data_IF_176356614878
#
_entry.id   IF_176356614878
#
_cell.length_a   1.000
_cell.length_b   1.000
_cell.length_c   1.000
_cell.angle_alpha   90.00
_cell.angle_beta   90.00
_cell.angle_gamma   90.00
#
_symmetry.space_group_name_H-M   'P 1'
#
loop_
_entity.id
_entity.type
_entity.pdbx_description
1 polymer ?
#
# COMPACT_ATOMS: atom_id res chain seq x y z
N UNK A 1 4.03 0.53 -24.78
CA UNK A 1 2.46 0.49 -23.49
C UNK A 1 3.18 1.33 -22.73
N UNK A 2 1.27 2.31 -22.33
CA UNK A 2 2.05 3.33 -21.48
C UNK A 2 2.27 2.88 -20.32
N UNK A 3 3.48 4.33 -19.70
CA UNK A 3 3.78 4.35 -18.52
C UNK A 3 2.56 4.65 -17.36
N UNK A 4 2.77 3.83 -16.51
CA UNK A 4 1.40 4.17 -14.96
C UNK A 4 1.97 5.60 -14.60
N UNK A 5 1.25 6.66 -14.66
CA UNK A 5 1.39 7.74 -13.57
C UNK A 5 1.02 7.79 -12.86
N UNK A 6 1.61 8.72 -11.52
CA UNK A 6 1.24 8.65 -10.36
C UNK A 6 -0.66 8.71 -10.16
N UNK A 7 -1.15 9.44 -10.90
CA UNK A 7 -2.50 9.28 -10.81
C UNK A 7 -3.42 8.23 -11.77
N UNK A 8 -2.93 7.65 -12.70
CA UNK A 8 -3.19 6.49 -13.11
C UNK A 8 -3.68 5.26 -12.30
N UNK A 9 -1.86 5.12 -11.36
CA UNK A 9 -1.94 3.92 -10.72
C UNK A 9 -3.04 4.15 -9.23
N UNK A 10 -3.80 5.46 -9.00
CA UNK A 10 -4.76 5.51 -7.91
C UNK A 10 -5.89 5.65 -8.65
N UNK A 11 -6.06 5.81 -9.53
CA UNK A 11 -7.95 6.14 -10.30
C UNK A 11 -8.16 4.40 -10.53
N UNK A 12 -7.28 3.45 -10.46
CA UNK A 12 -7.50 2.13 -10.86
C UNK A 12 -8.05 1.03 -9.89
N UNK A 13 -7.09 1.28 -9.10
CA UNK A 13 -7.14 0.26 -7.50
C UNK A 13 -7.74 0.30 -6.30
N UNK A 14 -8.69 1.47 -6.26
CA UNK A 14 -9.56 2.14 -5.34
C UNK A 14 -10.86 2.16 -5.42
N UNK A 15 -11.79 1.06 -4.21
CA UNK A 15 -13.06 0.90 -4.71
C UNK A 15 -13.92 0.88 -3.24
N UNK A 16 -14.58 2.09 -3.17
CA UNK A 16 -15.54 2.95 -4.11
C UNK A 16 -14.05 4.07 -4.93
N UNK A 17 -14.04 4.18 -6.14
CA UNK A 17 -13.44 4.67 -7.02
C UNK A 17 -13.03 6.21 -6.36
N UNK A 18 -12.07 6.97 -6.33
CA UNK A 18 -11.01 7.72 -5.47
C UNK A 18 -11.99 8.74 -5.22
N UNK A 19 -12.72 9.29 -6.60
CA UNK A 19 -13.91 10.39 -5.96
C UNK A 19 -15.12 10.18 -4.98
N UNK A 20 -15.03 9.35 -4.64
CA UNK A 20 -16.35 8.70 -3.51
C UNK A 20 -15.29 8.91 -2.04
N UNK A 21 -14.43 9.16 -2.22
CA UNK A 21 -13.23 8.93 -0.98
C UNK A 21 -13.03 9.68 -0.49
N UNK A 22 -14.20 10.48 0.55
CA UNK A 22 -14.29 11.52 1.54
C UNK A 22 -12.78 12.37 1.98
N UNK A 23 -11.60 11.41 1.38
CA UNK A 23 -10.10 11.73 2.53
C UNK A 23 -9.54 12.31 0.58
N UNK A 24 -10.01 11.64 -0.28
CA UNK A 24 -8.98 11.58 -1.25
C UNK A 24 -8.27 12.89 -1.89
N UNK A 25 -9.54 14.16 -1.49
CA UNK A 25 -7.79 15.76 -1.40
C UNK A 25 -7.53 15.86 -0.33
N UNK A 26 -7.60 15.30 0.88
CA UNK A 26 -6.30 15.02 1.85
C UNK A 26 -5.31 14.40 1.11
N UNK A 27 -5.69 13.14 0.77
CA UNK A 27 -4.43 12.32 -0.05
C UNK A 27 -3.50 12.95 -0.82
N UNK A 28 -4.03 13.83 -1.88
CA UNK A 28 -3.49 14.16 -3.02
C UNK A 28 -2.37 15.38 -2.25
N UNK A 29 -3.02 15.73 -1.11
CA UNK A 29 -2.93 17.38 -0.45
C UNK A 29 -1.24 16.94 0.50
N UNK A 30 -1.76 15.80 0.99
CA UNK A 30 -0.48 15.11 1.72
C UNK A 30 0.70 14.85 0.70
N UNK A 31 0.45 13.96 -0.34
CA UNK A 31 1.16 13.77 -1.34
C UNK A 31 1.97 14.99 -1.67
N UNK A 32 1.64 16.00 -2.87
CA UNK A 32 1.86 17.15 -3.02
C UNK A 32 2.83 17.90 -2.11
N UNK A 33 2.43 17.76 -0.54
CA UNK A 33 2.90 18.51 0.56
C UNK A 33 4.55 17.52 1.13
N UNK A 34 4.83 16.66 0.66
CA UNK A 34 5.83 15.93 1.14
C UNK A 34 5.49 15.30 2.17
N UNK A 35 4.15 14.70 3.05
CA UNK A 35 3.66 14.54 4.61
C UNK A 35 3.34 13.44 3.77
N UNK A 36 3.76 12.56 3.20
CA UNK A 36 3.27 11.02 2.95
C UNK A 36 4.94 10.13 2.20
N UNK A 37 5.44 9.39 2.79
CA UNK A 37 6.56 8.36 2.35
C UNK A 37 5.89 7.15 1.85
N UNK A 38 6.36 7.26 0.37
CA UNK A 38 6.20 5.92 -0.78
C UNK A 38 7.36 5.01 -0.48
N UNK A 39 7.04 3.56 -0.32
CA UNK A 39 7.86 2.58 -0.56
C UNK A 39 7.39 1.55 -1.54
N UNK A 40 8.77 1.48 -2.58
CA UNK A 40 8.97 0.54 -3.11
C UNK A 40 9.42 -0.44 -3.03
N UNK A 41 9.12 -2.01 -3.04
CA UNK A 41 9.88 -3.09 -3.07
C UNK A 41 10.48 -3.25 -4.60
N UNK A 42 10.41 -2.29 -5.23
CA UNK A 42 10.46 -2.95 -6.91
C UNK A 42 11.80 -1.80 -7.36
N UNK A 43 12.12 -2.34 -8.73
CA UNK A 43 13.63 -1.07 -9.18
C UNK A 43 12.56 -0.32 -9.88
N UNK A 44 13.09 0.87 -10.14
CA UNK A 44 11.71 1.91 -10.73
C UNK A 44 11.86 1.52 -12.22
N UNK A 45 12.60 1.02 -12.85
CA UNK A 45 12.54 0.62 -14.12
C UNK A 45 11.58 -0.82 -14.42
N UNK A 46 11.19 -1.62 -13.32
CA UNK A 46 10.63 -2.47 -13.84
C UNK A 46 8.73 -2.54 -14.05
N UNK A 47 8.83 -2.73 -15.32
CA UNK A 47 7.80 -2.43 -16.35
C UNK A 47 6.04 -3.32 -15.71
N UNK A 48 6.24 -4.43 -14.91
CA UNK A 48 5.27 -5.52 -14.73
C UNK A 48 5.95 -5.48 -13.20
N UNK A 49 4.48 -5.38 -12.43
CA UNK A 49 4.43 -6.06 -10.90
C UNK A 49 4.62 -7.47 -10.79
N UNK A 50 5.39 -8.48 -10.66
CA UNK A 50 5.33 -9.65 -10.56
C UNK A 50 4.60 -10.44 -9.54
N UNK A 51 4.12 -11.10 -9.31
CA UNK A 51 3.30 -12.25 -8.28
C UNK A 51 3.98 -11.95 -6.91
N UNK A 52 5.23 -12.67 -7.42
CA UNK A 52 6.38 -12.50 -6.17
C UNK A 52 6.29 -11.13 -4.98
N UNK A 53 6.79 -10.04 -6.11
CA UNK A 53 6.59 -8.49 -5.64
C UNK A 53 4.96 -8.34 -4.93
N UNK A 54 4.24 -8.51 -5.33
CA UNK A 54 2.66 -8.26 -4.71
C UNK A 54 2.58 -8.89 -3.41
N UNK A 55 2.47 -10.05 -3.37
CA UNK A 55 3.52 -10.80 -2.09
C UNK A 55 4.13 -10.38 -0.76
N UNK A 56 5.13 -10.04 -1.64
CA UNK A 56 5.92 -9.19 -0.71
C UNK A 56 5.83 -7.68 0.00
N UNK A 57 5.22 -7.35 -0.62
CA UNK A 57 4.86 -5.81 -0.68
C UNK A 57 4.03 -5.92 0.37
N UNK A 58 3.00 -6.78 0.50
CA UNK A 58 1.80 -7.00 1.19
C UNK A 58 2.11 -6.86 2.29
N UNK A 59 3.34 -7.74 2.53
CA UNK A 59 3.92 -8.87 3.43
C UNK A 59 4.63 -7.10 4.46
N UNK A 60 5.44 -6.99 3.45
CA UNK A 60 6.43 -5.74 5.05
C UNK A 60 5.17 -4.31 4.98
N UNK A 61 4.28 -4.45 4.50
CA UNK A 61 3.46 -3.32 4.83
C UNK A 61 3.06 -4.00 6.48
N UNK A 62 2.90 -5.30 6.33
CA UNK A 62 1.85 -5.36 7.61
C UNK A 62 3.06 -5.89 8.49
N UNK A 63 4.36 -5.87 8.55
CA UNK A 63 5.38 -6.19 9.71
C UNK A 63 5.98 -4.73 10.19
N UNK A 64 5.71 -3.36 8.89
CA UNK A 64 5.86 -2.16 9.31
C UNK A 64 4.77 -1.63 10.19
N UNK A 65 3.76 -2.19 10.62
CA UNK A 65 2.61 -1.57 11.22
C UNK A 65 2.59 -1.85 12.71
N UNK A 66 2.46 -0.71 13.79
CA UNK A 66 1.83 -1.79 15.45
C UNK A 66 0.64 -2.25 15.17
N UNK A 67 -0.27 -2.71 14.04
CA UNK A 67 -1.17 -3.46 14.19
C UNK A 67 -2.04 -3.60 12.69
N UNK A 68 -2.16 -4.70 12.55
CA UNK A 68 -2.90 -5.17 11.15
C UNK A 68 -4.44 -5.34 11.58
N UNK A 69 -4.95 -4.50 10.82
CA UNK A 69 -6.86 -4.75 10.28
C UNK A 69 -6.40 -5.74 9.39
N UNK A 70 -7.38 -6.97 9.20
CA UNK A 70 -8.01 -7.74 8.21
C UNK A 70 -9.65 -7.74 7.98
N UNK A 71 -10.41 -7.11 6.98
CA UNK A 71 -12.02 -6.74 6.99
C UNK A 71 -12.17 -8.14 6.76
N UNK A 72 -11.74 -9.19 6.07
CA UNK A 72 -11.82 -10.14 5.19
C UNK A 72 -11.00 -10.89 4.70
N UNK A 73 -11.09 -12.61 5.16
CA UNK A 73 -10.42 -13.40 4.58
C UNK A 73 -10.90 -15.10 4.83
N UNK A 74 -11.19 -15.73 3.57
CA UNK A 74 -11.43 -17.02 3.01
C UNK A 74 -10.58 -18.07 2.92
N UNK A 75 -10.16 -19.07 3.33
CA UNK A 75 -9.45 -20.36 2.75
C UNK A 75 -9.34 -19.82 1.34
N UNK A 76 -8.08 -20.36 0.78
CA UNK A 76 -7.60 -20.19 -0.18
C UNK A 76 -7.19 -18.46 -0.57
N UNK A 77 -7.46 -17.71 -0.11
CA UNK A 77 -6.84 -16.33 -0.69
C UNK A 77 -5.10 -15.89 0.39
N UNK A 78 -5.00 -14.97 -0.79
CA UNK A 78 -3.62 -14.49 -0.11
C UNK A 78 -3.58 -13.82 1.34
N UNK A 79 -4.57 -13.18 1.41
CA UNK A 79 -4.89 -12.77 2.73
C UNK A 79 -4.84 -13.41 3.81
N UNK A 80 -5.70 -14.88 3.79
CA UNK A 80 -5.43 -16.03 4.70
C UNK A 80 -4.12 -16.11 4.55
N UNK A 81 -3.10 -16.53 3.52
CA UNK A 81 -1.85 -17.04 3.55
C UNK A 81 -0.84 -15.73 4.20
N UNK A 82 -1.23 -14.62 4.42
CA UNK A 82 -0.23 -13.59 4.72
C UNK A 82 -0.79 -13.89 6.60
N UNK A 83 -2.11 -13.67 6.84
CA UNK A 83 -2.60 -13.83 8.43
C UNK A 83 -2.15 -14.46 9.36
N UNK A 84 -1.59 -16.14 8.10
CA UNK A 84 -1.10 -16.98 8.96
C UNK A 84 0.70 -17.11 9.33
N UNK A 85 1.15 -16.35 8.83
CA UNK A 85 2.47 -15.74 8.58
C UNK A 85 2.88 -14.83 9.55
N UNK A 86 1.74 -14.00 10.06
CA UNK A 86 1.96 -13.22 11.28
C UNK A 86 1.57 -13.28 12.32
N UNK A 87 0.88 -14.30 12.40
CA UNK A 87 0.70 -14.98 13.70
C UNK A 87 1.32 -15.40 14.50
N UNK A 88 1.94 -16.46 13.52
CA UNK A 88 3.60 -16.84 13.75
C UNK A 88 4.29 -15.71 14.18
N UNK A 89 4.34 -14.62 14.21
CA UNK A 89 5.61 -13.63 14.09
C UNK A 89 4.74 -12.87 15.57
N UNK A 90 3.48 -12.77 16.17
CA UNK A 90 3.06 -12.03 17.17
C UNK A 90 2.73 -10.98 16.77
N UNK A 91 2.78 -10.44 15.35
CA UNK A 91 2.17 -9.36 15.42
C UNK A 91 0.67 -8.87 15.89
N UNK A 92 0.13 -8.26 16.58
CA UNK A 92 -1.10 -7.72 16.62
C UNK A 92 -1.99 -7.41 15.34
N UNK A 93 -2.61 -8.72 15.67
CA UNK A 93 -3.95 -8.52 14.44
C UNK A 93 -5.36 -8.80 14.89
N UNK A 94 -6.24 -7.93 14.35
CA UNK A 94 -7.75 -8.12 14.49
C UNK A 94 -8.13 -8.18 13.00
N UNK A 95 -9.62 -8.83 13.42
CA UNK A 95 -10.58 -8.88 12.50
C UNK A 95 -11.58 -8.15 12.62
N UNK A 96 -12.96 -8.23 11.85
CA UNK A 96 -14.53 -7.83 12.05
C UNK A 96 -15.13 -9.32 12.77
N UNK A 97 -16.01 -9.01 14.02
CA UNK A 97 -16.46 -10.52 14.62
C UNK A 97 -18.05 -10.55 13.75
N UNK A 98 -17.67 -11.79 12.47
CA UNK A 98 -18.35 -12.37 11.72
C UNK A 98 -18.57 -13.69 11.36
N UNK A 99 -19.11 -14.26 10.99
CA UNK A 99 -18.81 -15.76 10.07
C UNK A 99 -18.30 -16.05 9.49
N UNK A 100 -18.03 -14.67 8.55
CA UNK A 100 -17.32 -14.46 7.28
C UNK A 100 -15.86 -14.93 7.35
N UNK A 101 -15.20 -14.41 8.92
CA UNK A 101 -13.83 -14.37 9.09
C UNK A 101 -13.62 -15.61 10.27
N UNK A 102 -14.44 -16.28 10.30
CA UNK A 102 -14.07 -17.80 10.81
C UNK A 102 -12.80 -18.27 10.75
N UNK A 103 -12.52 -18.86 9.72
CA UNK A 103 -10.71 -19.00 9.02
C UNK A 103 -9.97 -18.01 9.63
N UNK A 104 -10.21 -16.75 10.18
CA UNK A 104 -9.43 -15.77 10.66
C UNK A 104 -9.21 -16.19 11.89
N UNK A 105 -10.67 -16.43 12.71
CA UNK A 105 -10.90 -16.72 13.89
C UNK A 105 -9.84 -18.07 14.70
N UNK A 106 -10.28 -18.88 13.55
CA UNK A 106 -9.59 -19.87 13.71
C UNK A 106 -7.59 -20.22 14.54
N UNK A 107 -7.30 -19.38 13.35
CA UNK A 107 -6.13 -19.03 13.32
C UNK A 107 -5.75 -17.92 15.07
N UNK A 108 -7.04 -17.79 15.59
CA UNK A 108 -6.44 -16.98 17.07
C UNK A 108 -6.69 -15.34 16.73
N UNK A 109 -6.79 -14.93 15.10
CA UNK A 109 -7.08 -13.34 15.25
C UNK A 109 -8.15 -12.83 16.06
N UNK A 110 -8.43 -12.04 16.65
CA UNK A 110 -9.49 -11.29 17.80
C UNK A 110 -10.54 -10.97 17.15
N UNK A 111 -11.91 -11.59 16.91
CA UNK A 111 -13.09 -10.25 16.32
C UNK A 111 -13.26 -9.42 17.12
N UNK A 112 -13.26 -7.68 16.66
CA UNK A 112 -13.71 -6.71 17.20
C UNK A 112 -14.94 -6.03 16.33
N UNK A 113 -15.42 -5.09 17.02
CA UNK A 113 -16.30 -4.16 16.60
C UNK A 113 -16.30 -3.20 16.86
N UNK A 114 -17.05 -1.68 16.34
CA UNK A 114 -17.06 -0.64 16.50
C UNK A 114 -17.00 0.06 18.10
N UNK A 115 -17.93 -1.07 18.48
CA UNK A 115 -17.86 -0.31 20.54
C UNK A 115 -16.85 -0.80 21.02
N UNK A 116 -16.26 -2.13 20.76
CA UNK A 116 -15.22 -2.45 21.36
C UNK A 116 -13.33 -2.19 20.80
N UNK A 117 -13.51 -1.54 19.63
CA UNK A 117 -12.39 -1.44 18.48
C UNK A 117 -11.16 -0.43 19.38
N UNK A 118 -12.18 0.68 19.66
CA UNK A 118 -11.32 1.75 20.51
C UNK A 118 -10.58 1.46 21.34
N UNK A 119 -10.82 0.28 22.29
CA UNK A 119 -10.27 0.33 23.91
C UNK A 119 -9.31 -0.97 23.30
N UNK A 120 -8.98 -1.80 22.36
CA UNK A 120 -8.50 -2.52 21.55
C UNK A 120 -7.17 -1.75 21.43
N UNK A 121 -7.48 -0.79 20.30
CA UNK A 121 -6.35 0.22 20.06
C UNK A 121 -5.89 0.76 21.16
N UNK A 122 -6.52 1.75 22.37
CA UNK A 122 -5.74 1.87 22.96
C UNK A 122 -5.01 1.27 23.68
N UNK A 123 -5.13 0.11 24.59
CA UNK A 123 -4.35 -1.11 25.12
C UNK A 123 -3.05 -1.04 24.21
N UNK A 124 -3.34 -1.10 23.00
CA UNK A 124 -1.85 -0.95 22.01
C UNK A 124 -0.71 0.44 21.90
N UNK A 125 -1.47 1.34 22.83
CA UNK A 125 -0.86 2.76 22.84
C UNK A 125 -1.31 3.37 21.64
N UNK A 126 -2.64 3.35 21.38
CA UNK A 126 -3.51 4.59 20.07
C UNK A 126 -3.72 5.42 21.03
N UNK A 127 -3.66 6.74 21.06
CA UNK A 127 -4.52 8.08 21.45
C UNK A 127 -5.13 8.53 20.54
N UNK A 128 -6.53 9.38 20.46
CA UNK A 128 -7.09 10.21 20.24
C UNK A 128 -6.22 11.15 19.03
N UNK A 129 -6.16 11.24 17.84
CA UNK A 129 -6.04 12.44 16.99
C UNK A 129 -6.22 13.80 17.83
N UNK A 130 -5.06 14.75 18.10
CA UNK A 130 -5.95 16.30 18.59
C UNK A 130 -5.31 16.88 17.14
N UNK A 131 -6.62 17.55 16.37
CA UNK A 131 -6.42 18.81 15.91
C UNK A 131 -5.45 19.87 15.32
N UNK A 132 -5.16 19.88 16.94
CA UNK A 132 -4.28 21.25 17.09
C UNK A 132 -2.71 20.93 17.39
N UNK A 133 -2.63 19.67 17.47
CA UNK A 133 -1.20 19.30 17.99
C UNK A 133 -0.20 19.89 17.09
N UNK A 134 0.94 20.80 17.01
CA UNK A 134 2.07 20.34 15.68
C UNK A 134 2.29 19.37 15.26
N UNK A 135 2.22 19.27 13.74
CA UNK A 135 2.17 17.86 13.24
C UNK A 135 3.89 17.77 13.22
N UNK A 136 4.57 16.51 13.57
CA UNK A 136 5.93 16.11 13.37
C UNK A 136 6.61 16.83 11.90
N UNK A 137 8.10 17.55 12.19
CA UNK A 137 8.49 17.91 11.09
C UNK A 137 8.66 17.75 9.87
N UNK A 138 8.73 17.94 8.89
CA UNK A 138 9.21 17.61 7.41
C UNK A 138 9.83 16.85 7.18
N UNK A 139 9.62 15.68 6.77
CA UNK A 139 10.80 14.38 6.20
C UNK A 139 11.63 15.49 5.30
N UNK A 140 12.87 16.13 5.54
CA UNK A 140 13.75 16.26 4.21
C UNK A 140 13.67 15.03 2.96
N UNK A 141 12.90 15.03 2.01
CA UNK A 141 13.43 14.51 1.13
C UNK A 141 14.65 14.89 0.34
N UNK A 142 15.30 13.48 0.28
CA UNK A 142 16.86 13.76 -0.68
C UNK A 142 16.30 14.17 -1.84
N UNK A 143 17.07 15.41 -2.31
CA UNK A 143 16.89 16.03 -3.61
C UNK A 143 16.28 14.94 -4.59
N UNK A 144 15.32 15.19 -5.58
CA UNK A 144 14.81 14.57 -6.68
C UNK A 144 16.03 14.13 -7.79
N UNK A 145 16.48 12.92 -7.78
CA UNK A 145 17.05 12.60 -8.93
C UNK A 145 16.86 13.40 -10.20
N UNK A 146 17.83 14.07 -10.96
CA UNK A 146 16.89 14.90 -11.72
C UNK A 146 16.06 13.85 -13.03
N UNK A 147 14.96 14.58 -13.67
CA UNK A 147 14.39 13.81 -14.58
C UNK A 147 15.46 13.22 -15.97
N UNK A 148 15.86 12.00 -15.80
CA UNK A 148 16.32 11.58 -16.63
C UNK A 148 15.60 12.13 -18.17
N UNK A 149 16.50 12.78 -18.83
CA UNK A 149 15.96 13.04 -20.12
C UNK A 149 15.26 11.86 -20.67
N UNK A 150 14.27 11.88 -21.50
CA UNK A 150 13.92 10.34 -22.17
C UNK A 150 14.56 10.24 -23.54
N UNK A 151 14.60 8.97 -23.04
CA UNK A 151 15.57 7.75 -23.69
C UNK A 151 15.41 7.94 -25.08
N UNK A 152 16.49 8.09 -25.69
CA UNK A 152 16.46 8.76 -27.30
C UNK A 152 15.58 7.64 -28.29
N UNK A 153 14.79 8.54 -28.87
CA UNK A 153 13.45 7.84 -29.28
C UNK A 153 14.84 6.69 -30.56
N UNK A 154 14.00 5.16 -30.87
CA UNK A 154 14.94 4.56 -32.08
C UNK A 154 14.29 5.57 -33.06
N UNK A 155 15.41 5.46 -33.98
CA UNK A 155 15.32 6.09 -35.36
C UNK A 155 14.67 5.54 -36.31
N UNK A 156 13.60 6.34 -37.00
CA UNK A 156 12.78 6.01 -37.31
C UNK A 156 13.03 5.07 -38.57
N UNK A 157 12.16 3.84 -38.60
CA UNK A 157 12.56 2.74 -39.54
C UNK A 157 13.01 2.89 -41.11
N UNK A 158 12.88 4.56 -41.44
CA UNK A 158 13.41 4.70 -43.00
C UNK A 158 15.24 4.64 -42.92
N UNK A 159 15.84 4.22 -42.14
CA UNK A 159 17.48 3.92 -41.97
C UNK A 159 17.38 2.44 -41.47
N UNK A 160 17.20 1.69 -41.57
CA UNK A 160 17.83 0.35 -41.33
C UNK A 160 18.12 -0.29 -42.32
N UNK A 161 17.99 0.19 -43.36
CA UNK A 161 18.62 -0.13 -45.00
C UNK A 161 19.92 -0.17 -45.52
N UNK A 162 20.63 0.00 -44.83
CA UNK A 162 21.82 0.66 -45.19
C UNK A 162 23.36 -0.43 -45.02
N UNK A 163 23.24 -1.61 -44.21
CA UNK A 163 24.12 -2.48 -43.67
C UNK A 163 23.86 -3.97 -44.05
N UNK A 164 23.17 -4.20 -45.65
CA UNK A 164 22.85 -5.42 -46.44
C UNK A 164 23.75 -5.11 -47.57
N UNK A 165 25.05 -5.30 -48.39
CA UNK A 165 25.72 -6.08 -49.02
C UNK A 165 27.12 -5.33 -48.92
#
# INVERSE_FOLDING_TARGET
MAKESFESFLKTRFHPPFHEFPERDEYFRRAEENELLMLSIVDPDTGKMMHKNIIERNYIACIMSDVVFFPFAKKGTKTLTLAKRLVSMDVPLFTTDCEENRDLHELGIIGLNRQNVGEFLEKLGAKLSDPNKERPKRIDSPPHPPEQETCPKPPPMSQMNLWQN
#
